data_IF_332524110509
#
_entry.id   IF_332524110509
#
_cell.length_a   1.000
_cell.length_b   1.000
_cell.length_c   1.000
_cell.angle_alpha   90.00
_cell.angle_beta   90.00
_cell.angle_gamma   90.00
#
_symmetry.space_group_name_H-M   'P 1'
#
loop_
_entity.id
_entity.type
_entity.pdbx_description
1 polymer ?
#
# COMPACT_ATOMS: atom_id res chain seq x y z
N UNK A 1 6.46 77.28 -21.73
CA UNK A 1 7.24 76.14 -21.93
C UNK A 1 6.96 75.33 -20.54
N UNK A 2 6.15 73.95 -20.24
CA UNK A 2 5.82 73.03 -19.10
C UNK A 2 6.80 72.07 -19.06
N UNK A 3 7.25 71.60 -18.36
CA UNK A 3 8.23 70.46 -18.01
C UNK A 3 7.31 69.36 -17.65
N UNK A 4 7.74 68.26 -18.28
CA UNK A 4 6.79 66.98 -18.46
C UNK A 4 6.27 66.14 -17.22
N UNK A 5 4.92 66.10 -17.14
CA UNK A 5 4.28 65.36 -16.26
C UNK A 5 5.01 63.75 -15.85
N UNK A 6 5.44 63.59 -14.66
CA UNK A 6 5.71 62.31 -13.82
C UNK A 6 4.76 61.23 -14.09
N UNK A 7 5.09 60.04 -14.62
CA UNK A 7 4.18 58.92 -14.92
C UNK A 7 3.14 58.70 -13.29
N UNK A 8 2.52 58.13 -13.57
CA UNK A 8 1.14 57.56 -12.26
C UNK A 8 2.23 57.00 -11.24
N UNK A 9 2.41 57.12 -9.80
CA UNK A 9 2.59 56.41 -8.93
C UNK A 9 2.82 55.00 -9.07
N UNK A 10 3.80 53.71 -9.38
CA UNK A 10 3.62 52.30 -9.08
C UNK A 10 2.59 52.54 -7.67
N UNK A 11 2.03 51.51 -7.51
CA UNK A 11 0.95 50.74 -6.37
C UNK A 11 2.18 50.34 -5.89
N UNK A 12 2.17 50.78 -4.48
CA UNK A 12 2.92 50.72 -3.32
C UNK A 12 1.79 49.13 -3.09
N UNK A 13 2.90 48.03 -3.06
CA UNK A 13 2.05 46.67 -2.69
C UNK A 13 2.18 47.00 -0.83
N UNK A 14 0.83 46.58 -0.49
CA UNK A 14 -0.02 45.94 0.48
C UNK A 14 1.15 45.84 2.08
N UNK A 15 1.52 46.85 2.52
CA UNK A 15 1.87 45.83 3.82
C UNK A 15 1.07 44.75 4.49
N UNK A 16 1.82 43.54 4.05
CA UNK A 16 1.34 42.23 4.33
C UNK A 16 1.07 42.32 5.94
N UNK A 17 0.20 42.44 6.88
CA UNK A 17 0.40 42.12 7.92
C UNK A 17 0.73 40.77 8.39
N UNK A 18 2.28 40.38 8.64
CA UNK A 18 2.98 39.43 8.98
C UNK A 18 2.74 38.53 10.11
N UNK A 19 1.75 38.25 10.35
CA UNK A 19 2.11 37.36 11.88
C UNK A 19 3.08 36.80 12.47
N UNK A 20 3.51 37.34 13.78
CA UNK A 20 4.92 37.05 14.93
C UNK A 20 5.15 35.13 14.07
N UNK A 21 6.17 35.02 13.89
CA UNK A 21 7.03 33.76 13.53
C UNK A 21 6.46 33.53 12.21
N UNK A 22 6.37 34.44 11.25
CA UNK A 22 6.15 34.31 9.79
C UNK A 22 7.41 35.08 9.15
N UNK A 23 7.80 34.65 8.19
CA UNK A 23 8.30 35.31 7.13
C UNK A 23 7.80 35.43 5.52
N UNK A 24 8.25 36.66 4.77
CA UNK A 24 7.44 36.67 3.59
C UNK A 24 9.01 35.73 2.60
N UNK A 25 8.43 34.94 1.85
CA UNK A 25 9.55 34.88 1.15
C UNK A 25 9.16 34.81 -0.53
N UNK A 26 9.62 34.79 -1.57
CA UNK A 26 9.08 34.85 -3.18
C UNK A 26 9.48 34.13 -4.25
N UNK A 27 8.36 33.67 -4.71
CA UNK A 27 8.74 32.30 -5.67
C UNK A 27 9.69 32.89 -6.65
N UNK A 28 10.08 31.89 -7.57
CA UNK A 28 10.73 32.38 -8.87
C UNK A 28 9.95 32.93 -10.18
N UNK A 29 8.36 32.81 -9.53
CA UNK A 29 7.41 33.65 -10.45
C UNK A 29 7.19 34.54 -9.91
N UNK A 30 8.09 35.23 -8.91
CA UNK A 30 7.78 36.55 -8.25
C UNK A 30 6.36 36.98 -7.11
N UNK A 31 6.02 35.53 -6.82
CA UNK A 31 4.66 35.63 -6.28
C UNK A 31 5.18 35.32 -4.32
N UNK A 32 5.06 36.70 -4.03
CA UNK A 32 4.96 35.88 -2.26
C UNK A 32 3.97 35.46 -1.82
N UNK A 33 4.53 34.33 -0.54
CA UNK A 33 4.25 34.00 0.25
C UNK A 33 4.53 33.55 1.82
N UNK A 34 3.89 33.14 2.63
CA UNK A 34 3.76 33.50 4.03
C UNK A 34 4.46 32.03 4.68
N UNK A 35 5.56 32.13 5.14
CA UNK A 35 6.69 30.91 5.10
C UNK A 35 6.66 30.81 7.06
N UNK A 36 6.07 29.79 7.89
CA UNK A 36 6.51 30.04 9.30
C UNK A 36 8.03 29.61 9.11
N UNK A 37 8.54 30.79 10.41
CA UNK A 37 10.33 30.54 10.45
C UNK A 37 10.77 29.74 10.60
N UNK A 38 10.36 28.20 11.28
CA UNK A 38 11.00 26.96 11.56
C UNK A 38 11.24 25.88 10.54
N UNK A 39 10.57 26.62 9.31
CA UNK A 39 10.34 25.75 7.91
C UNK A 39 11.64 26.62 6.68
N UNK A 40 11.74 28.17 7.10
CA UNK A 40 12.14 28.52 6.18
C UNK A 40 14.09 27.70 5.81
N UNK A 41 14.37 27.06 6.61
CA UNK A 41 15.76 26.45 6.12
C UNK A 41 14.98 25.54 4.72
N UNK A 42 14.07 24.56 5.28
CA UNK A 42 13.62 23.34 4.38
C UNK A 42 13.27 24.11 3.14
N UNK A 43 12.38 25.19 3.02
CA UNK A 43 12.30 25.48 1.79
C UNK A 43 13.12 26.44 1.04
N UNK A 44 14.24 27.00 1.72
CA UNK A 44 14.87 27.54 0.73
C UNK A 44 15.80 26.27 0.17
N UNK A 45 16.63 25.30 0.89
CA UNK A 45 16.71 24.34 -0.11
C UNK A 45 16.13 23.97 -1.26
N UNK A 46 14.11 23.65 -0.96
CA UNK A 46 13.34 23.48 -1.83
C UNK A 46 13.77 24.48 -3.04
N UNK A 47 13.72 25.71 -2.31
CA UNK A 47 13.50 26.42 -3.84
C UNK A 47 14.82 26.02 -4.53
N UNK A 48 16.18 25.90 -3.93
CA UNK A 48 17.56 26.37 -4.67
C UNK A 48 17.50 24.77 -5.88
N UNK A 49 17.38 23.99 -5.49
CA UNK A 49 16.87 22.73 -5.58
C UNK A 49 16.06 22.69 -7.26
N UNK A 50 14.62 23.54 -6.89
CA UNK A 50 13.93 24.10 -8.09
C UNK A 50 14.33 24.98 -9.29
N UNK A 51 15.59 25.98 -8.58
CA UNK A 51 15.96 26.75 -9.64
C UNK A 51 16.79 25.74 -9.65
N UNK A 52 17.54 25.42 -9.61
CA UNK A 52 18.86 24.33 -9.90
C UNK A 52 18.59 23.61 -11.00
N UNK A 53 17.28 23.21 -10.96
CA UNK A 53 16.23 22.07 -11.83
C UNK A 53 16.00 22.81 -13.48
N UNK A 54 15.90 24.00 -12.73
CA UNK A 54 15.34 25.13 -13.87
C UNK A 54 16.55 25.89 -14.73
N UNK A 55 17.03 25.62 -14.35
CA UNK A 55 18.79 26.30 -14.87
C UNK A 55 19.43 25.38 -15.56
N UNK A 56 19.61 23.94 -14.99
CA UNK A 56 19.98 22.91 -15.88
C UNK A 56 19.09 22.48 -16.97
N UNK A 57 18.16 23.12 -17.19
CA UNK A 57 17.19 22.12 -18.37
C UNK A 57 17.13 20.87 -17.98
N UNK A 58 16.88 20.41 -16.73
CA UNK A 58 17.02 18.71 -16.48
C UNK A 58 15.24 19.03 -16.57
N UNK A 59 14.57 18.66 -17.51
CA UNK A 59 13.03 18.59 -17.30
C UNK A 59 13.25 16.97 -16.62
N UNK A 60 12.40 17.10 -16.14
CA UNK A 60 11.86 15.51 -15.11
C UNK A 60 11.54 15.10 -16.07
N UNK A 61 12.32 14.08 -17.16
CA UNK A 61 11.85 13.02 -17.86
C UNK A 61 9.97 12.74 -17.49
N UNK A 62 9.35 13.05 -18.34
CA UNK A 62 7.65 13.11 -17.79
C UNK A 62 7.38 11.94 -16.83
N UNK A 63 7.64 12.19 -15.58
CA UNK A 63 7.34 11.73 -14.73
C UNK A 63 5.92 11.09 -14.80
N UNK A 64 5.51 9.94 -15.55
CA UNK A 64 4.67 9.49 -15.35
C UNK A 64 3.69 9.97 -14.50
N UNK A 65 2.47 10.84 -14.88
CA UNK A 65 1.84 10.84 -14.18
C UNK A 65 1.26 9.34 -13.87
N UNK A 66 1.14 8.92 -13.15
CA UNK A 66 0.89 7.24 -12.56
C UNK A 66 -0.97 8.00 -12.10
N UNK A 67 -1.41 7.88 -13.07
CA UNK A 67 -2.56 8.27 -12.54
C UNK A 67 -3.10 6.61 -11.86
N UNK A 68 -3.37 6.52 -10.50
CA UNK A 68 -3.43 5.26 -10.11
C UNK A 68 -5.05 4.85 -11.01
N UNK A 69 -5.98 5.88 -11.36
CA UNK A 69 -6.90 5.09 -11.95
C UNK A 69 -6.55 4.00 -13.21
N UNK A 70 -5.64 3.72 -13.71
CA UNK A 70 -5.07 2.73 -14.59
C UNK A 70 -4.62 1.08 -13.98
N UNK A 71 -4.53 1.06 -12.81
CA UNK A 71 -3.98 0.03 -11.80
C UNK A 71 -5.02 -1.07 -11.63
N UNK A 72 -6.51 -0.22 -11.60
CA UNK A 72 -7.51 -1.11 -10.89
C UNK A 72 -8.13 -2.25 -11.77
N UNK A 73 -7.69 -2.44 -13.29
CA UNK A 73 -8.62 -3.07 -13.90
C UNK A 73 -7.34 -4.62 -14.58
N UNK A 74 -7.56 -5.70 -14.29
CA UNK A 74 -6.53 -7.04 -14.95
C UNK A 74 -7.69 -7.31 -16.04
N UNK A 75 -7.47 -7.27 -17.75
CA UNK A 75 -7.86 -7.88 -18.24
C UNK A 75 -7.61 -9.23 -18.18
N UNK A 76 -9.27 -10.15 -17.32
CA UNK A 76 -9.23 -11.90 -17.79
C UNK A 76 -10.49 -12.13 -18.83
N UNK A 77 -10.21 -12.87 -19.97
CA UNK A 77 -11.07 -12.55 -20.99
C UNK A 77 -11.90 -11.95 -21.39
N UNK A 78 -11.59 -10.46 -21.71
CA UNK A 78 -12.05 -9.72 -22.13
C UNK A 78 -13.21 -8.81 -21.13
N UNK A 79 -13.02 -9.48 -20.09
CA UNK A 79 -13.66 -8.54 -18.78
C UNK A 79 -12.49 -7.80 -18.14
N UNK A 80 -13.21 -6.81 -17.65
CA UNK A 80 -12.41 -5.41 -16.44
C UNK A 80 -12.46 -6.08 -14.98
N UNK A 81 -11.54 -7.00 -14.60
CA UNK A 81 -12.25 -7.58 -13.07
C UNK A 81 -11.38 -5.95 -12.54
N UNK A 82 -12.45 -5.64 -11.31
CA UNK A 82 -11.53 -4.51 -10.50
C UNK A 82 -10.71 -5.05 -9.95
N UNK A 83 -9.60 -4.97 -9.45
CA UNK A 83 -8.62 -5.15 -8.54
C UNK A 83 -9.14 -4.88 -7.11
N UNK A 84 -8.88 -5.57 -5.93
CA UNK A 84 -8.64 -5.26 -4.59
C UNK A 84 -7.89 -4.38 -4.37
N UNK A 85 -8.28 -2.92 -3.94
CA UNK A 85 -8.02 -1.76 -3.51
C UNK A 85 -6.45 -2.10 -2.26
N UNK A 86 -5.65 -2.18 -2.59
CA UNK A 86 -4.22 -2.31 -1.56
C UNK A 86 -4.33 -1.57 -0.95
N UNK A 87 -4.75 -1.54 0.37
CA UNK A 87 -4.97 -0.79 1.74
C UNK A 87 -2.92 -0.02 0.92
N UNK A 88 -3.77 1.36 1.59
CA UNK A 88 -2.36 2.58 1.54
C UNK A 88 -1.69 2.28 2.99
N UNK A 89 -0.43 1.98 3.00
CA UNK A 89 0.37 1.63 4.56
C UNK A 89 -0.12 3.03 5.16
N UNK A 90 0.00 2.68 6.58
CA UNK A 90 -0.39 3.72 7.46
C UNK A 90 0.73 4.60 8.35
N UNK A 91 0.86 5.62 8.26
CA UNK A 91 1.81 6.34 8.94
C UNK A 91 2.80 5.45 9.77
N UNK A 92 2.41 4.74 10.59
CA UNK A 92 2.67 4.23 11.69
C UNK A 92 3.45 2.75 10.93
N UNK A 93 2.48 2.26 10.13
CA UNK A 93 3.55 0.92 9.48
C UNK A 93 4.94 1.46 8.41
N UNK A 94 4.67 2.95 7.68
CA UNK A 94 5.65 3.38 6.94
C UNK A 94 6.26 3.81 8.15
N UNK A 95 6.64 4.07 9.19
CA UNK A 95 7.59 4.45 10.35
C UNK A 95 8.30 3.18 10.78
N UNK A 96 7.53 1.94 11.19
CA UNK A 96 7.61 0.76 11.73
C UNK A 96 9.22 0.44 10.12
N UNK A 97 8.71 0.23 9.33
CA UNK A 97 9.07 -0.02 7.92
C UNK A 97 10.97 0.59 8.15
N UNK A 98 10.65 2.13 7.92
CA UNK A 98 11.66 3.16 8.13
C UNK A 98 12.73 2.81 9.13
N UNK A 99 12.26 2.22 10.07
CA UNK A 99 13.28 2.30 11.55
C UNK A 99 13.44 0.62 11.28
N UNK A 100 13.22 -0.27 10.67
CA UNK A 100 13.86 -1.32 10.59
C UNK A 100 14.60 -1.31 9.48
N UNK A 101 14.47 -0.73 8.18
CA UNK A 101 15.39 -0.31 7.19
C UNK A 101 17.00 0.00 7.89
N UNK A 102 16.75 1.36 8.67
CA UNK A 102 17.46 2.28 9.67
C UNK A 102 18.19 1.02 10.77
N UNK A 103 17.46 0.05 11.15
CA UNK A 103 18.64 -0.61 11.95
C UNK A 103 19.31 -1.87 10.92
N UNK A 104 18.77 -2.36 9.70
CA UNK A 104 19.46 -3.12 8.80
C UNK A 104 20.93 -2.16 8.29
N UNK A 105 20.45 -0.71 8.01
CA UNK A 105 21.77 -0.23 7.72
C UNK A 105 22.66 0.00 8.71
N UNK A 106 22.63 0.34 10.58
CA UNK A 106 23.36 0.25 11.27
C UNK A 106 23.86 -1.49 11.78
N UNK A 107 23.46 -2.28 11.82
CA UNK A 107 24.12 -3.52 12.02
C UNK A 107 25.02 -4.06 10.85
N UNK A 108 24.46 -4.00 9.43
CA UNK A 108 25.56 -3.99 9.00
C UNK A 108 26.06 -3.65 7.33
N UNK A 109 26.51 -1.91 7.93
CA UNK A 109 26.56 -1.25 6.75
C UNK A 109 26.13 -0.94 5.89
N UNK A 110 24.71 -1.00 5.50
CA UNK A 110 24.27 -1.26 3.99
C UNK A 110 23.78 0.10 3.83
N UNK A 111 23.87 0.43 2.52
CA UNK A 111 23.39 1.52 1.89
C UNK A 111 21.29 0.99 2.19
N UNK A 112 20.72 2.40 2.53
CA UNK A 112 19.18 2.57 2.50
C UNK A 112 18.61 1.37 1.80
N UNK A 113 18.85 1.72 -0.04
CA UNK A 113 17.86 1.14 -1.35
C UNK A 113 18.18 -0.32 -1.04
N UNK A 114 19.87 -0.99 -0.34
CA UNK A 114 20.33 -2.36 -0.38
C UNK A 114 19.24 -3.01 0.82
N UNK A 115 19.25 -1.59 2.20
CA UNK A 115 18.45 -2.39 3.10
C UNK A 115 17.10 -2.46 2.86
N UNK A 116 16.11 -2.05 2.13
CA UNK A 116 15.03 -1.85 1.96
C UNK A 116 15.03 -2.43 0.66
N UNK A 117 15.42 -3.25 -0.06
CA UNK A 117 15.55 -4.46 -1.27
C UNK A 117 15.66 -5.61 -0.40
N UNK A 118 16.85 -5.61 0.58
CA UNK A 118 16.51 -6.80 1.40
C UNK A 118 15.25 -7.33 2.07
N UNK A 119 14.40 -6.28 3.14
CA UNK A 119 13.53 -6.39 3.83
C UNK A 119 12.44 -6.70 2.97
N UNK A 120 12.34 -6.12 1.32
CA UNK A 120 11.53 -6.73 1.02
C UNK A 120 11.45 -7.83 0.54
N UNK A 121 12.39 -8.57 -0.19
CA UNK A 121 13.06 -9.98 -0.37
C UNK A 121 12.75 -10.82 0.92
N UNK A 122 13.03 -10.84 2.28
CA UNK A 122 12.48 -11.43 3.13
C UNK A 122 11.08 -11.50 3.28
N UNK A 123 9.98 -10.24 3.20
CA UNK A 123 8.58 -10.50 3.41
C UNK A 123 7.75 -10.65 2.40
N UNK A 124 8.60 -10.85 0.99
CA UNK A 124 8.19 -11.30 0.05
C UNK A 124 8.08 -13.08 0.49
N UNK A 125 9.36 -13.63 0.80
CA UNK A 125 9.39 -14.87 0.56
C UNK A 125 8.58 -15.72 1.98
N UNK A 126 8.76 -14.77 2.94
CA UNK A 126 7.47 -15.23 4.06
C UNK A 126 6.32 -15.00 3.39
N UNK A 127 5.97 -14.23 2.86
CA UNK A 127 4.20 -14.20 2.52
C UNK A 127 4.24 -15.86 1.44
N UNK A 128 5.04 -16.27 0.45
CA UNK A 128 4.84 -17.28 -0.24
C UNK A 128 5.11 -18.65 0.69
N UNK A 129 5.82 -18.67 1.97
CA UNK A 129 5.48 -19.03 2.93
C UNK A 129 4.01 -19.97 3.37
N UNK A 130 3.29 -18.79 3.96
CA UNK A 130 2.03 -18.57 4.03
C UNK A 130 1.44 -19.19 2.98
N UNK A 131 1.39 -18.71 1.94
CA UNK A 131 0.70 -18.95 0.81
C UNK A 131 0.35 -20.65 0.63
N UNK A 132 1.77 -21.08 0.76
CA UNK A 132 2.05 -22.56 0.53
C UNK A 132 1.29 -23.25 1.23
N UNK A 133 1.53 -22.81 3.03
CA UNK A 133 0.97 -23.56 4.01
C UNK A 133 -0.51 -23.53 3.91
N UNK A 134 -1.12 -22.65 3.20
CA UNK A 134 -2.38 -22.35 3.21
C UNK A 134 -3.00 -23.37 2.16
N UNK A 135 -2.30 -23.64 1.14
CA UNK A 135 -2.71 -24.39 0.14
C UNK A 135 -2.48 -25.40 0.58
N UNK A 136 -1.66 -26.25 1.36
CA UNK A 136 -1.17 -27.36 1.62
C UNK A 136 -2.64 -27.68 3.24
N UNK A 137 -2.83 -26.71 4.02
CA UNK A 137 -4.18 -26.85 4.92
C UNK A 137 -4.83 -27.04 4.16
N UNK A 138 -5.76 -26.23 2.89
CA UNK A 138 -6.63 -26.29 2.40
C UNK A 138 -6.74 -28.12 1.92
N UNK A 139 -5.74 -28.26 1.24
CA UNK A 139 -5.66 -29.81 0.76
C UNK A 139 -6.09 -31.00 2.08
N UNK A 140 -5.42 -30.26 3.32
CA UNK A 140 -5.65 -31.77 4.18
C UNK A 140 -7.17 -31.57 4.77
N UNK A 141 -7.13 -29.92 4.60
CA UNK A 141 -9.16 -30.02 5.31
C UNK A 141 -10.15 -30.84 3.93
N UNK A 142 -9.37 -30.15 2.78
CA UNK A 142 -10.07 -31.31 2.04
C UNK A 142 -10.35 -32.87 1.89
N UNK A 143 -9.46 -33.29 2.29
CA UNK A 143 -9.07 -35.07 2.21
C UNK A 143 -9.87 -35.25 3.58
N UNK A 144 -9.95 -34.75 4.95
CA UNK A 144 -10.80 -34.62 6.39
C UNK A 144 -11.84 -34.71 5.58
N UNK A 145 -12.49 -34.09 5.43
CA UNK A 145 -14.18 -33.54 4.37
C UNK A 145 -14.05 -34.85 3.98
N UNK A 146 -14.00 -35.30 2.94
CA UNK A 146 -13.63 -36.34 1.88
C UNK A 146 -13.90 -37.44 2.72
N UNK A 147 -13.04 -37.78 4.06
CA UNK A 147 -13.12 -38.96 4.84
C UNK A 147 -14.67 -39.07 5.99
N UNK A 148 -14.49 -37.93 6.40
CA UNK A 148 -16.14 -37.77 7.26
C UNK A 148 -17.39 -38.01 6.24
N UNK A 149 -17.61 -37.93 5.08
CA UNK A 149 -18.30 -38.29 3.97
C UNK A 149 -18.51 -39.73 4.05
N UNK A 150 -17.25 -40.20 3.71
CA UNK A 150 -17.27 -41.81 3.38
C UNK A 150 -17.59 -42.13 4.84
N UNK A 151 -17.49 -42.05 6.09
CA UNK A 151 -17.90 -42.71 7.52
C UNK A 151 -19.42 -42.39 7.58
N UNK A 152 -19.71 -41.09 7.03
CA UNK A 152 -21.48 -41.39 7.21
C UNK A 152 -21.77 -41.63 5.91
N UNK A 153 -21.71 -41.97 5.13
CA UNK A 153 -22.06 -43.24 4.28
C UNK A 153 -22.03 -44.61 4.30
N UNK A 154 -21.64 -44.58 5.18
CA UNK A 154 -21.31 -46.17 6.18
C UNK A 154 -21.69 -46.38 7.50
N UNK A 155 -21.96 -45.42 7.61
CA UNK A 155 -22.89 -45.07 9.05
C UNK A 155 -24.36 -45.74 8.50
N UNK A 156 -24.51 -44.44 7.78
CA UNK A 156 -26.14 -44.89 7.12
C UNK A 156 -26.31 -46.30 6.23
N UNK A 157 -25.46 -46.69 5.92
CA UNK A 157 -25.63 -48.14 5.06
C UNK A 157 -25.62 -49.49 6.25
N UNK A 158 -25.03 -49.29 7.32
CA UNK A 158 -25.16 -49.89 8.66
C UNK A 158 -26.87 -49.80 9.19
N UNK A 159 -27.27 -48.36 9.35
CA UNK A 159 -28.37 -48.48 10.10
C UNK A 159 -29.11 -48.90 9.15
N UNK A 160 -29.81 -49.12 7.83
CA UNK A 160 -30.61 -49.26 6.79
C UNK A 160 -30.49 -50.85 6.83
N UNK A 161 -29.26 -51.45 6.52
CA UNK A 161 -29.27 -53.12 6.68
C UNK A 161 -29.17 -53.38 8.24
N UNK A 162 -29.72 -52.69 8.86
CA UNK A 162 -29.83 -53.48 10.67
C UNK A 162 -31.57 -53.72 10.62
N UNK A 163 -32.13 -52.84 9.88
CA UNK A 163 -33.81 -52.88 9.55
C UNK A 163 -34.50 -54.05 9.42
N UNK A 164 -33.65 -54.67 8.29
CA UNK A 164 -33.96 -56.23 7.53
C UNK A 164 -33.72 -57.63 8.49
N UNK A 165 -32.59 -57.59 9.75
CA UNK A 165 -32.49 -58.65 10.18
C UNK A 165 -33.18 -59.06 11.32
N UNK A 166 -34.04 -58.18 11.89
CA UNK A 166 -35.25 -58.17 13.15
C UNK A 166 -36.26 -58.66 12.78
N UNK A 167 -36.50 -59.93 12.19
CA UNK A 167 -37.90 -60.53 12.57
C UNK A 167 -38.27 -62.08 11.97
N UNK A 168 -37.85 -62.67 11.83
CA UNK A 168 -38.43 -64.25 12.32
C UNK A 168 -38.31 -65.42 13.03
N UNK A 169 -38.62 -65.11 14.35
CA UNK A 169 -37.87 -65.95 15.37
C UNK A 169 -38.57 -67.51 15.21
N UNK A 170 -37.61 -68.13 14.54
CA UNK A 170 -37.52 -69.86 14.44
C UNK A 170 -37.95 -69.82 16.01
N UNK A 171 -39.16 -70.38 16.13
CA UNK A 171 -39.37 -71.30 17.63
C UNK A 171 -38.90 -72.67 17.61
N UNK A 172 -37.87 -73.36 18.45
CA UNK A 172 -37.38 -74.89 18.33
C UNK A 172 -38.50 -75.60 18.42
N UNK A 173 -38.60 -76.21 17.62
CA UNK A 173 -40.11 -77.12 17.55
C UNK A 173 -39.16 -78.70 18.70
N UNK A 174 -39.21 -78.96 19.38
CA UNK A 174 -38.89 -79.46 20.36
C UNK A 174 -40.28 -80.77 20.54
N UNK A 175 -39.75 -82.19 20.09
CA UNK A 175 -40.59 -83.42 20.62
C UNK A 175 -41.29 -83.81 21.57
#
# INVERSE_FOLDING_TARGET
>A
MDPPTDPPHANTPSEFNVPVSFTVGTTPAGTQYLIPSFLQPATDVGLEAEAFVRRTGATNAPGGKQSMDHLFHTFVDGGKVPMPIVPSLTDRERLALHAEIKALQTRYGLSYKDAGHRLYLAEARKARVFENAAISLRAVATEAADLIEDIEQKLKAIDAGTSQNSGNPQSPNIP
#
